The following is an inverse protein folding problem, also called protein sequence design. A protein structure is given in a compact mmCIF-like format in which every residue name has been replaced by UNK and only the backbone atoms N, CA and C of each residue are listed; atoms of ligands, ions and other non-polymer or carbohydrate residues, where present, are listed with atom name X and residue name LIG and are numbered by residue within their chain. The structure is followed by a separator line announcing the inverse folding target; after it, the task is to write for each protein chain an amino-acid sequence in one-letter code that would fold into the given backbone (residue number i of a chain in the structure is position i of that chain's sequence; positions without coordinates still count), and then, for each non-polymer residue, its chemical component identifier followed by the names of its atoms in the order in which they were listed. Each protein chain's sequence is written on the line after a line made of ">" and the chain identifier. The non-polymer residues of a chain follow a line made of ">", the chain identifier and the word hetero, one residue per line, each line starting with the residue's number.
data_IF_503528008572
#
_entry.id   IF_503528008572
#
_cell.length_a   1.000
_cell.length_b   1.000
_cell.length_c   1.000
_cell.angle_alpha   90.00
_cell.angle_beta   90.00
_cell.angle_gamma   90.00
#
_symmetry.space_group_name_H-M   'P 1'
#
loop_
_entity.id
_entity.type
_entity.pdbx_description
1 polymer ?
#
# COMPACT_ATOMS: atom_id res chain seq x y z
N UNK A 1 26.95 -6.90 14.59
CA UNK A 1 25.15 -5.55 14.15
C UNK A 1 24.04 -6.04 14.79
N UNK A 2 23.39 -5.31 15.79
CA UNK A 2 22.40 -5.03 16.71
C UNK A 2 21.31 -5.63 15.57
N UNK A 3 20.39 -6.77 15.28
CA UNK A 3 19.45 -6.32 14.31
C UNK A 3 18.39 -4.96 14.78
N UNK A 4 17.84 -4.35 14.19
CA UNK A 4 17.03 -3.25 14.28
C UNK A 4 15.80 -3.84 14.40
N UNK A 5 15.34 -3.10 15.71
CA UNK A 5 13.80 -3.61 15.78
C UNK A 5 12.92 -3.38 14.53
N UNK A 6 12.45 -4.18 13.79
CA UNK A 6 11.17 -3.82 13.04
C UNK A 6 10.23 -3.12 13.30
N UNK A 7 9.74 -2.10 12.08
CA UNK A 7 8.82 -1.29 12.12
C UNK A 7 7.22 -1.79 12.32
N UNK A 8 6.85 -2.57 11.88
CA UNK A 8 5.70 -3.59 11.56
C UNK A 8 6.20 -5.08 11.42
N UNK A 9 5.72 -5.65 12.98
CA UNK A 9 5.61 -7.07 12.78
C UNK A 9 4.49 -7.77 12.64
N UNK A 10 4.32 -8.59 11.95
CA UNK A 10 3.48 -9.45 12.13
C UNK A 10 3.67 -11.21 12.07
N UNK A 11 2.96 -11.70 13.30
CA UNK A 11 3.48 -12.70 14.02
C UNK A 11 2.09 -14.12 14.10
N UNK A 12 2.12 -14.99 12.94
CA UNK A 12 1.07 -15.85 12.83
C UNK A 12 -0.23 -15.19 12.87
N UNK A 13 -0.51 -14.26 11.56
CA UNK A 13 -1.86 -13.50 11.70
C UNK A 13 -3.15 -14.50 10.90
N UNK A 14 -3.87 -14.42 11.90
CA UNK A 14 -4.55 -15.34 10.89
C UNK A 14 -6.23 -14.29 11.09
N UNK A 15 -7.09 -14.45 9.89
CA UNK A 15 -8.67 -13.64 9.56
C UNK A 15 -9.47 -14.81 9.50
N UNK A 16 -10.54 -15.21 10.08
CA UNK A 16 -11.81 -15.46 9.51
C UNK A 16 -12.59 -15.03 9.63
N UNK A 17 -13.70 -14.66 8.76
CA UNK A 17 -14.58 -13.80 8.24
C UNK A 17 -15.73 -14.79 8.77
N UNK A 18 -16.95 -14.29 9.31
CA UNK A 18 -17.85 -14.88 9.53
C UNK A 18 -19.66 -14.16 8.86
N UNK A 19 -19.97 -15.22 8.06
CA UNK A 19 -21.08 -14.94 7.27
C UNK A 19 -21.99 -15.38 7.41
N UNK A 20 -23.50 -15.18 7.52
CA UNK A 20 -24.81 -15.69 6.89
C UNK A 20 -24.47 -17.30 6.88
N UNK A 21 -24.00 -17.92 5.39
CA UNK A 21 -23.87 -18.78 4.56
C UNK A 21 -22.55 -19.39 5.50
N UNK A 22 -21.86 -19.42 6.48
CA UNK A 22 -20.54 -19.81 7.23
C UNK A 22 -19.53 -18.93 7.39
N UNK A 23 -18.15 -19.79 7.81
CA UNK A 23 -17.12 -18.87 8.19
C UNK A 23 -15.83 -19.09 6.61
N UNK A 24 -15.31 -17.95 6.02
CA UNK A 24 -14.55 -17.75 5.64
C UNK A 24 -13.19 -17.30 5.86
N UNK A 25 -12.09 -18.23 6.11
CA UNK A 25 -10.85 -18.29 5.91
C UNK A 25 -9.97 -17.15 5.16
N UNK A 26 -9.74 -16.25 5.44
CA UNK A 26 -9.11 -15.37 4.40
C UNK A 26 -7.61 -14.83 4.43
N UNK A 27 -6.90 -15.19 5.80
CA UNK A 27 -5.43 -15.16 5.68
C UNK A 27 -5.52 -16.58 7.17
N UNK A 28 -4.18 -16.96 6.81
CA UNK A 28 -3.96 -18.13 7.53
C UNK A 28 -2.55 -18.07 8.10
N UNK A 29 -1.26 -17.99 9.03
CA UNK A 29 -0.32 -18.24 9.75
C UNK A 29 0.14 -17.10 8.76
N UNK A 30 -0.22 -16.01 8.65
CA UNK A 30 0.89 -14.85 8.40
C UNK A 30 1.85 -14.32 9.12
N UNK A 31 3.35 -14.92 8.89
CA UNK A 31 4.63 -14.08 9.80
C UNK A 31 5.33 -13.39 8.73
N UNK A 32 5.25 -12.09 9.43
CA UNK A 32 6.03 -10.90 8.42
C UNK A 32 6.66 -9.91 8.99
N UNK A 33 8.11 -9.26 8.95
CA UNK A 33 8.86 -8.59 9.72
C UNK A 33 8.93 -7.69 8.90
N UNK A 34 8.72 -5.88 8.62
CA UNK A 34 8.72 -5.05 7.98
C UNK A 34 10.32 -4.15 8.36
N UNK A 35 11.13 -3.84 8.21
CA UNK A 35 11.94 -2.92 8.42
C UNK A 35 11.45 -1.34 8.70
N UNK A 36 12.09 -0.56 9.24
CA UNK A 36 11.80 1.16 8.87
C UNK A 36 12.61 1.59 7.46
N UNK A 37 12.18 2.10 6.95
CA UNK A 37 12.21 2.55 5.76
C UNK A 37 12.26 1.71 4.74
N UNK A 38 11.37 0.72 4.81
CA UNK A 38 11.53 -0.09 3.61
C UNK A 38 10.47 -0.19 2.91
N UNK A 39 10.49 -0.72 1.71
CA UNK A 39 9.19 -0.40 0.42
C UNK A 39 8.99 -2.20 0.34
N UNK A 40 7.94 -2.89 0.77
CA UNK A 40 7.56 -4.13 0.57
C UNK A 40 6.58 -3.87 -0.67
N UNK A 41 6.37 -5.05 -1.53
CA UNK A 41 5.37 -5.10 -2.23
C UNK A 41 4.85 -6.72 -1.87
N UNK A 42 3.47 -6.54 -2.22
CA UNK A 42 2.64 -8.19 -1.46
C UNK A 42 1.73 -7.88 -2.76
N UNK A 43 2.09 -8.68 -3.61
CA UNK A 43 1.36 -9.80 -5.18
C UNK A 43 0.73 -11.37 -4.65
N UNK A 44 -0.29 -11.29 -4.99
CA UNK A 44 -0.70 -12.55 -5.14
C UNK A 44 -2.01 -12.51 -5.52
N UNK A 45 -2.76 -13.42 -5.85
CA UNK A 45 -4.47 -13.36 -6.90
C UNK A 45 -5.01 -12.73 -6.24
N UNK A 46 -6.29 -12.59 -7.23
CA UNK A 46 -7.47 -11.73 -6.35
C UNK A 46 -8.06 -12.46 -5.66
N UNK A 47 -8.66 -11.65 -4.08
CA UNK A 47 -9.12 -12.18 -3.26
C UNK A 47 -8.47 -13.40 -2.26
N UNK A 48 -6.87 -13.01 -2.45
CA UNK A 48 -6.10 -13.77 -1.52
C UNK A 48 -5.85 -13.00 0.17
N UNK A 49 -6.56 -12.35 0.08
CA UNK A 49 -5.97 -11.57 1.29
C UNK A 49 -5.20 -10.17 1.92
N UNK A 50 -4.55 -9.65 0.37
CA UNK A 50 -3.69 -8.80 0.51
C UNK A 50 -4.46 -7.67 1.10
N UNK A 51 -5.32 -6.69 0.78
CA UNK A 51 -6.27 -5.95 0.91
C UNK A 51 -7.01 -5.84 2.57
N UNK A 52 -7.06 -7.31 3.44
CA UNK A 52 -7.62 -7.49 4.48
C UNK A 52 -6.29 -7.55 5.30
N UNK A 53 -5.16 -8.02 4.64
CA UNK A 53 -3.64 -7.57 5.50
C UNK A 53 -3.56 -6.19 5.84
N UNK A 54 -3.77 -5.27 4.80
CA UNK A 54 -3.11 -4.02 4.85
C UNK A 54 -3.98 -3.35 5.88
N UNK A 55 -5.41 -3.96 5.86
CA UNK A 55 -6.49 -3.17 6.88
C UNK A 55 -6.07 -3.70 8.55
N UNK A 56 -5.96 -4.27 8.61
CA UNK A 56 -5.45 -5.67 9.84
C UNK A 56 -4.46 -4.49 9.95
N UNK A 57 -3.23 -4.44 9.83
CA UNK A 57 -1.80 -3.74 9.93
C UNK A 57 -2.35 -2.00 10.06
N UNK A 58 -3.12 -1.51 9.09
CA UNK A 58 -3.70 -0.23 9.62
C UNK A 58 -4.65 0.26 10.99
N UNK A 59 -5.36 -1.24 11.26
CA UNK A 59 -5.85 -1.15 12.60
C UNK A 59 -7.24 -1.36 12.62
N UNK A 60 -7.57 -1.10 11.72
CA UNK A 60 -9.44 -1.10 10.91
C UNK A 60 -9.61 -2.23 10.84
N UNK A 61 -9.08 -3.06 10.79
CA UNK A 61 -9.49 -4.75 11.26
C UNK A 61 -8.77 -5.48 12.01
N UNK A 62 -9.64 -6.24 13.61
CA UNK A 62 -9.24 -6.76 14.37
C UNK A 62 -8.58 -7.73 13.65
N UNK A 63 -7.57 -9.09 14.12
CA UNK A 63 -7.53 -10.35 14.32
C UNK A 63 -8.08 -11.42 14.46
N UNK A 64 -8.17 -12.64 14.00
CA UNK A 64 -8.70 -13.68 14.60
C UNK A 64 -7.80 -14.59 15.36
N UNK A 65 -6.46 -14.43 14.88
CA UNK A 65 -5.26 -14.93 15.79
C UNK A 65 -4.21 -14.28 15.18
N UNK A 66 -2.91 -14.55 16.28
CA UNK A 66 -1.76 -13.96 16.40
C UNK A 66 -1.74 -12.83 16.60
N UNK A 67 -0.93 -11.75 16.25
CA UNK A 67 -0.82 -10.43 16.46
C UNK A 67 -0.18 -9.34 15.39
N UNK A 68 -0.50 -8.03 15.52
CA UNK A 68 0.18 -7.18 14.68
C UNK A 68 0.99 -6.01 15.63
N UNK A 69 2.06 -6.01 15.32
CA UNK A 69 2.77 -4.63 16.31
C UNK A 69 3.11 -3.57 15.84
N UNK A 70 3.06 -2.37 15.68
CA UNK A 70 3.58 -1.37 14.82
C UNK A 70 4.57 -0.31 15.83
N UNK A 71 5.84 0.01 15.52
CA UNK A 71 6.75 0.24 16.48
C UNK A 71 6.51 0.09 17.36
N UNK A 72 6.94 -0.92 17.94
CA UNK A 72 6.57 -1.62 19.32
C UNK A 72 5.57 -2.05 20.34
N UNK A 73 4.19 -1.00 19.37
CA UNK A 73 2.89 -1.08 20.41
C UNK A 73 1.88 -2.08 19.09
N UNK A 74 1.26 -3.17 20.28
CA UNK A 74 0.24 -3.43 20.04
C UNK A 74 -0.88 -2.84 19.05
N UNK A 75 -1.31 -3.50 17.72
CA UNK A 75 -2.62 -2.72 17.12
C UNK A 75 -4.20 -3.28 18.10
N UNK A 76 -4.34 -2.04 18.74
CA UNK A 76 -5.45 -2.67 19.03
C UNK A 76 -7.03 -1.84 18.00
N UNK A 77 -6.46 -0.80 17.09
CA UNK A 77 -7.80 0.06 16.72
C UNK A 77 -6.75 0.96 15.48
N UNK A 78 -7.23 1.61 15.26
CA UNK A 78 -6.73 2.59 14.13
C UNK A 78 -5.43 3.10 14.23
N UNK A 79 -4.01 3.07 13.44
CA UNK A 79 -2.73 3.63 13.63
C UNK A 79 -2.52 4.80 13.00
N UNK A 80 -2.39 6.13 14.04
CA UNK A 80 -2.02 7.30 13.65
C UNK A 80 -1.10 7.93 12.84
N UNK A 81 -0.15 6.67 12.99
CA UNK A 81 1.37 6.73 12.12
C UNK A 81 1.12 6.40 10.74
N UNK A 82 -0.43 6.25 10.02
CA UNK A 82 -0.47 5.00 9.25
C UNK A 82 -1.25 6.14 8.21
N UNK A 83 -0.78 6.68 6.81
CA UNK A 83 -1.16 6.97 5.42
C UNK A 83 -1.72 6.05 4.83
N UNK A 84 -3.22 5.54 4.54
CA UNK A 84 -3.50 5.08 3.86
C UNK A 84 -3.87 5.20 2.68
N UNK A 85 -3.92 4.47 1.26
CA UNK A 85 -4.35 5.13 0.50
C UNK A 85 -5.54 3.36 -0.47
N UNK A 86 -6.53 3.77 -0.08
CA UNK A 86 -7.22 2.68 -0.90
C UNK A 86 -7.64 2.34 -2.52
N UNK A 87 -7.86 1.25 -2.62
CA UNK A 87 -7.96 0.43 -3.71
C UNK A 87 -9.13 1.64 -4.75
N UNK A 88 -10.50 1.94 -4.22
CA UNK A 88 -11.06 2.89 -4.56
C UNK A 88 -10.38 4.07 -3.86
N UNK A 89 -10.79 5.54 -4.33
CA UNK A 89 -10.39 6.27 -4.03
C UNK A 89 -11.14 7.31 -2.90
N UNK A 90 -12.14 6.83 -3.06
CA UNK A 90 -13.26 7.27 -1.37
C UNK A 90 -13.34 8.70 -1.15
N UNK A 91 -13.50 9.28 -2.41
CA UNK A 91 -13.58 11.34 -2.12
C UNK A 91 -14.69 11.11 -1.55
N UNK A 92 -14.75 12.33 -1.10
CA UNK A 92 -15.54 12.90 -0.34
C UNK A 92 -16.77 13.58 -1.69
N UNK A 93 -18.28 13.07 -2.23
CA UNK A 93 -18.22 13.77 -3.80
C UNK A 93 -18.78 15.29 -3.13
N UNK A 94 -19.48 15.80 -1.98
CA UNK A 94 -19.62 17.27 -1.75
C UNK A 94 -18.40 17.87 -1.29
N UNK A 95 -17.42 17.71 -1.64
CA UNK A 95 -16.15 18.29 -0.67
C UNK A 95 -15.26 18.64 -1.85
N UNK A 96 -14.54 19.74 -2.59
CA UNK A 96 -13.43 20.07 -3.37
C UNK A 96 -12.33 19.30 -3.21
N UNK A 97 -11.66 19.19 -4.85
CA UNK A 97 -10.23 18.25 -4.36
C UNK A 97 -9.65 18.62 -3.48
N UNK A 98 -9.14 19.75 -3.36
CA UNK A 98 -8.38 20.50 -2.12
C UNK A 98 -8.76 20.06 -0.78
N UNK A 99 -10.38 19.99 -0.44
CA UNK A 99 -10.91 20.38 1.02
C UNK A 99 -10.46 18.61 1.46
N UNK A 100 -10.73 17.70 0.01
CA UNK A 100 -10.96 16.07 0.29
C UNK A 100 -9.22 15.90 0.97
N UNK A 101 -8.37 16.37 0.10
CA UNK A 101 -6.56 16.66 0.57
C UNK A 101 -6.21 16.98 2.17
N UNK A 102 -7.21 18.35 2.60
CA UNK A 102 -7.14 18.33 3.77
C UNK A 102 -7.81 18.23 4.86
N UNK A 103 -8.77 16.72 4.38
CA UNK A 103 -10.01 16.17 5.11
C UNK A 103 -9.03 15.38 6.32
N UNK A 104 -7.72 15.23 6.47
CA UNK A 104 -6.87 14.11 7.86
C UNK A 104 -6.64 15.48 8.46
N UNK A 105 -6.13 16.51 8.30
CA UNK A 105 -5.73 17.40 9.20
C UNK A 105 -6.93 17.86 10.00
N UNK A 106 -8.33 18.05 9.32
CA UNK A 106 -9.42 18.31 9.66
C UNK A 106 -9.85 17.07 10.91
N UNK A 107 -9.64 15.73 11.13
CA UNK A 107 -10.22 15.11 11.44
C UNK A 107 -9.17 14.60 12.62
N UNK A 108 -8.38 15.34 12.69
CA UNK A 108 -7.15 15.12 13.83
C UNK A 108 -7.23 16.14 14.51
N UNK A 109 -8.43 17.09 14.39
CA UNK A 109 -7.81 18.66 15.16
C UNK A 109 -7.43 19.50 14.85
N UNK A 110 -6.21 19.55 13.72
CA UNK A 110 -5.75 20.53 13.46
C UNK A 110 -6.36 21.63 12.18
N UNK A 111 -5.52 23.01 12.50
CA UNK A 111 -6.62 24.09 11.32
C UNK A 111 -6.30 23.30 9.98
N UNK A 112 -6.75 23.29 8.79
CA UNK A 112 -6.59 22.72 7.68
C UNK A 112 -6.25 23.89 6.66
N UNK A 113 -6.12 25.64 7.20
CA UNK A 113 -5.41 26.00 6.62
C UNK A 113 -3.67 25.88 6.69
N UNK A 114 -3.08 25.52 7.90
CA UNK A 114 -1.94 25.36 8.11
C UNK A 114 -1.06 24.46 6.58
N UNK A 115 -2.04 23.99 6.71
CA UNK A 115 -1.96 22.75 5.36
C UNK A 115 -2.11 22.74 4.26
N UNK A 116 -2.71 24.33 3.81
CA UNK A 116 -2.98 24.15 2.85
C UNK A 116 -2.20 24.69 1.50
N UNK A 117 -1.16 24.97 1.53
CA UNK A 117 0.18 25.81 1.09
C UNK A 117 0.35 23.78 0.60
N UNK A 118 0.80 23.17 1.68
CA UNK A 118 1.23 21.68 1.41
C UNK A 118 0.10 20.98 0.29
N UNK A 119 -0.89 21.32 1.01
CA UNK A 119 -1.79 20.05 0.09
C UNK A 119 -2.06 20.94 -1.65
N UNK A 120 -1.46 21.70 -1.64
CA UNK A 120 -1.36 22.61 -2.95
C UNK A 120 -0.17 22.07 -4.18
N UNK A 121 1.26 22.03 -3.09
CA UNK A 121 2.35 21.50 -3.89
C UNK A 121 2.18 19.75 -3.81
N UNK A 122 1.41 19.22 -3.17
CA UNK A 122 1.20 17.69 -3.43
C UNK A 122 -0.12 17.81 -4.62
N UNK A 123 -0.79 18.26 -4.77
CA UNK A 123 -1.89 17.97 -6.17
C UNK A 123 -0.82 18.54 -7.26
N UNK A 124 0.01 19.96 -7.11
CA UNK A 124 1.02 20.21 -8.22
C UNK A 124 1.98 19.00 -8.80
N UNK A 125 2.63 18.58 -7.61
CA UNK A 125 3.43 17.25 -7.65
C UNK A 125 2.34 16.29 -8.75
N UNK A 126 1.45 15.60 -8.32
CA UNK A 126 0.78 14.38 -9.25
C UNK A 126 0.02 15.02 -10.28
N UNK A 127 0.21 16.29 -10.98
CA UNK A 127 -0.02 17.04 -11.89
C UNK A 127 -2.09 17.41 -12.19
N UNK A 128 -2.27 17.67 -10.54
CA UNK A 128 -3.86 18.00 -10.00
C UNK A 128 -3.84 19.53 -9.64
N UNK A 129 -2.49 20.73 -9.87
CA UNK A 129 -3.23 22.02 -9.46
C UNK A 129 -3.71 22.45 -10.07
N UNK A 130 -4.16 22.58 -11.55
CA UNK A 130 -5.44 23.43 -11.78
C UNK A 130 -7.15 22.84 -11.18
N UNK A 131 -6.77 21.41 -10.80
CA UNK A 131 -8.37 20.66 -10.62
C UNK A 131 -8.71 20.67 -8.50
N UNK A 132 -7.56 21.62 -8.09
CA UNK A 132 -7.89 21.90 -6.92
C UNK A 132 -9.20 22.07 -6.01
N UNK A 133 -10.16 23.02 -6.78
CA UNK A 133 -11.54 23.49 -6.57
C UNK A 133 -12.30 22.76 -7.16
N UNK A 134 -11.85 21.84 -7.98
CA UNK A 134 -12.90 20.76 -9.11
C UNK A 134 -13.48 19.97 -7.93
N UNK A 135 -14.75 19.28 -8.03
CA UNK A 135 -14.99 18.47 -7.50
C UNK A 135 -14.80 16.67 -8.10
N UNK A 136 -14.93 15.84 -6.99
CA UNK A 136 -14.55 14.46 -7.58
C UNK A 136 -15.10 14.03 -9.04
N UNK A 137 -16.81 14.03 -8.98
CA UNK A 137 -17.31 13.68 -10.25
C UNK A 137 -16.68 14.37 -11.89
N UNK A 138 -16.16 15.45 -11.35
CA UNK A 138 -15.45 16.16 -12.57
C UNK A 138 -14.22 15.77 -13.26
N UNK A 139 -13.55 14.73 -12.34
CA UNK A 139 -12.17 14.09 -12.21
C UNK A 139 -12.48 12.56 -12.65
N UNK A 140 -11.55 12.62 -13.62
CA UNK A 140 -11.08 11.01 -14.19
C UNK A 140 -10.93 9.86 -12.86
N UNK A 141 -11.28 8.61 -13.00
CA UNK A 141 -10.78 7.90 -11.66
C UNK A 141 -8.99 7.50 -11.52
N UNK A 142 -8.44 7.89 -12.56
CA UNK A 142 -7.00 8.17 -12.48
C UNK A 142 -6.76 9.49 -11.10
N UNK A 143 -7.25 10.67 -11.93
CA UNK A 143 -7.37 11.48 -11.22
C UNK A 143 -7.83 11.76 -9.68
N UNK A 144 -8.83 11.07 -9.58
CA UNK A 144 -9.12 10.92 -8.10
C UNK A 144 -8.05 10.04 -7.15
N UNK A 145 -7.57 8.94 -7.87
CA UNK A 145 -6.62 8.43 -7.18
C UNK A 145 -5.43 9.31 -6.49
N UNK A 146 -4.66 9.83 -7.93
CA UNK A 146 -3.88 11.09 -7.25
C UNK A 146 -4.00 11.64 -5.98
N UNK A 147 -5.37 12.81 -6.53
CA UNK A 147 -5.59 13.38 -5.13
C UNK A 147 -6.14 12.09 -3.55
N UNK A 148 -6.32 11.50 -3.90
CA UNK A 148 -6.56 10.31 -2.55
C UNK A 148 -5.08 9.76 -2.07
N UNK A 149 -3.99 9.54 -2.65
CA UNK A 149 -2.63 9.62 -2.59
C UNK A 149 -2.28 11.14 -2.27
N UNK A 150 -2.04 12.25 -2.47
CA UNK A 150 -2.09 13.64 -1.64
C UNK A 150 -2.85 13.59 -0.39
N UNK A 151 -4.07 13.20 -0.24
CA UNK A 151 -4.90 12.88 1.11
C UNK A 151 -3.93 11.99 2.26
N UNK A 152 -3.49 11.28 1.81
CA UNK A 152 -2.74 10.41 2.25
C UNK A 152 -1.16 10.67 2.77
N UNK A 153 -0.72 11.61 1.93
CA UNK A 153 0.29 11.94 2.42
C UNK A 153 0.43 13.35 2.95
N UNK A 154 -0.81 14.44 3.15
CA UNK A 154 -1.24 15.72 3.59
C UNK A 154 -0.37 15.49 5.00
N UNK A 155 -0.09 14.78 5.81
CA UNK A 155 0.17 14.59 7.55
C UNK A 155 1.51 13.90 7.51
N UNK A 156 2.06 13.98 6.36
CA UNK A 156 3.55 13.08 6.64
C UNK A 156 3.55 11.81 7.14
N UNK A 157 2.68 10.62 7.02
CA UNK A 157 3.05 9.64 7.83
C UNK A 157 4.58 8.92 7.44
N UNK A 158 4.80 8.58 8.60
CA UNK A 158 5.82 7.46 8.23
C UNK A 158 5.93 6.15 7.42
N UNK A 159 4.61 5.57 7.79
CA UNK A 159 4.01 4.39 7.21
C UNK A 159 3.06 4.85 6.06
N UNK A 160 3.17 4.58 5.05
CA UNK A 160 2.41 4.04 3.60
C UNK A 160 1.73 2.94 3.47
N UNK A 161 0.47 2.45 3.41
CA UNK A 161 -0.46 1.40 3.40
C UNK A 161 -1.21 2.10 1.61
N UNK A 162 -0.68 1.07 0.78
CA UNK A 162 -1.16 1.35 -0.41
C UNK A 162 -1.81 0.23 -1.19
N UNK A 163 -3.37 0.09 -1.14
CA UNK A 163 -3.82 -1.02 -2.14
C UNK A 163 -4.33 -0.70 -3.18
N UNK A 164 -3.68 -1.70 -4.30
CA UNK A 164 -3.43 -0.92 -5.88
C UNK A 164 -3.67 0.22 -6.30
N UNK A 165 -2.77 1.46 -5.81
CA UNK A 165 -2.97 2.59 -5.93
C UNK A 165 -3.40 3.53 -7.18
N UNK A 166 -2.64 2.37 -8.22
CA UNK A 166 -2.02 2.84 -9.93
C UNK A 166 -2.96 1.88 -10.63
N UNK A 167 -4.06 1.17 -9.61
CA UNK A 167 -5.08 0.10 -10.66
C UNK A 167 -5.75 1.01 -11.88
N UNK A 168 -6.49 1.86 -11.44
CA UNK A 168 -6.81 2.96 -12.71
C UNK A 168 -6.40 3.91 -13.55
N UNK A 169 -4.91 3.90 -13.76
CA UNK A 169 -3.77 4.33 -14.07
C UNK A 169 -3.76 3.93 -15.63
N UNK A 170 -4.01 4.43 -16.61
CA UNK A 170 -3.37 3.93 -17.93
C UNK A 170 -1.56 3.29 -17.80
N UNK A 171 -1.12 3.20 -19.00
CA UNK A 171 0.29 2.54 -18.48
C UNK A 171 1.57 3.85 -18.48
N UNK A 172 1.25 5.05 -19.30
CA UNK A 172 2.21 6.16 -18.85
C UNK A 172 1.99 6.77 -18.09
N UNK A 173 0.76 7.33 -17.51
CA UNK A 173 0.92 7.68 -15.97
C UNK A 173 1.13 7.11 -15.12
N UNK A 174 0.80 5.53 -15.19
CA UNK A 174 1.06 4.61 -14.25
C UNK A 174 2.55 4.56 -13.88
N UNK A 175 3.79 4.70 -14.73
CA UNK A 175 4.86 4.64 -15.14
C UNK A 175 5.82 6.24 -14.31
N UNK A 176 5.08 7.23 -14.96
CA UNK A 176 5.37 8.10 -14.00
C UNK A 176 4.73 8.54 -12.60
N UNK A 177 3.78 7.99 -11.83
CA UNK A 177 3.69 7.98 -10.67
C UNK A 177 4.40 6.99 -9.88
N UNK A 178 5.12 5.59 -10.96
CA UNK A 178 5.66 4.88 -9.87
C UNK A 178 7.02 5.96 -9.71
N UNK A 179 7.72 6.31 -10.62
CA UNK A 179 8.88 7.47 -10.09
C UNK A 179 8.44 8.14 -9.17
N UNK A 180 7.25 8.93 -9.57
CA UNK A 180 6.84 9.72 -8.35
C UNK A 180 6.86 9.51 -7.11
N UNK A 181 6.53 7.86 -6.60
CA UNK A 181 6.27 7.02 -5.64
C UNK A 181 7.51 6.83 -5.34
N UNK A 182 8.60 6.15 -5.89
CA UNK A 182 10.12 6.61 -5.55
C UNK A 182 10.60 8.13 -4.91
N UNK A 183 10.62 8.34 -5.56
CA UNK A 183 10.77 9.97 -5.39
C UNK A 183 10.46 10.26 -4.04
N UNK A 184 9.06 9.87 -3.96
CA UNK A 184 8.50 10.69 -2.24
C UNK A 184 9.14 9.30 -1.30
N UNK A 185 9.32 8.13 -1.38
CA UNK A 185 9.75 7.00 -0.86
C UNK A 185 11.75 7.58 -0.14
N UNK A 186 12.20 7.71 -1.29
CA UNK A 186 14.09 7.77 -1.44
C UNK A 186 14.09 9.12 -1.00
N UNK A 187 13.70 10.01 -1.21
CA UNK A 187 14.16 11.59 -1.43
C UNK A 187 13.37 12.17 -0.18
N UNK A 188 12.52 11.65 0.64
CA UNK A 188 11.52 12.17 1.75
C UNK A 188 11.85 13.28 2.30
N UNK A 189 12.52 14.17 1.80
CA UNK A 189 12.78 15.68 2.15
C UNK A 189 11.74 16.51 1.43
N UNK A 190 10.65 16.56 1.39
CA UNK A 190 9.70 17.77 1.95
C UNK A 190 9.86 18.28 2.67
N UNK A 191 10.77 19.01 3.07
CA UNK A 191 11.01 19.71 4.75
C UNK A 191 11.44 18.65 5.46
N UNK A 192 13.02 18.58 6.43
CA UNK A 192 13.22 18.40 7.29
C UNK A 192 13.20 19.48 8.17
N UNK A 193 11.52 19.38 8.51
CA UNK A 193 10.99 20.03 9.98
C UNK A 193 9.49 19.71 10.54
N UNK A 194 9.06 18.38 10.16
CA UNK A 194 7.81 17.89 10.51
C UNK A 194 8.38 16.58 11.70
N UNK A 195 7.71 16.95 13.02
CA UNK A 195 7.13 15.70 14.13
C UNK A 195 7.19 14.64 13.34
N UNK A 196 7.91 13.59 12.89
CA UNK A 196 7.43 12.29 12.29
C UNK A 196 8.72 11.18 11.75
N UNK A 197 9.95 12.21 11.39
CA UNK A 197 11.22 11.34 11.04
C UNK A 197 11.37 9.97 11.26
N UNK A 198 11.03 9.19 10.32
CA UNK A 198 11.69 8.12 10.68
C UNK A 198 13.18 7.89 10.82
N UNK A 199 13.40 6.58 11.51
CA UNK A 199 14.94 6.37 12.01
C UNK A 199 15.92 6.32 10.55
N UNK A 200 15.41 5.48 9.30
CA UNK A 200 15.93 5.78 8.15
C UNK A 200 16.05 6.67 7.53
N UNK A 201 15.20 7.98 7.26
CA UNK A 201 14.73 9.19 6.78
C UNK A 201 14.25 9.12 5.80
N UNK A 202 13.41 7.46 5.60
CA UNK A 202 12.82 7.09 4.36
C UNK A 202 11.37 7.14 5.21
N UNK A 203 10.27 6.76 4.31
CA UNK A 203 9.01 6.11 4.49
C UNK A 203 9.20 4.91 4.12
N UNK A 204 8.14 4.06 5.60
CA UNK A 204 8.12 2.56 5.09
C UNK A 204 6.82 2.52 4.49
N UNK A 205 6.86 1.84 3.81
CA UNK A 205 5.56 1.39 2.47
C UNK A 205 5.72 -0.44 2.01
N UNK A 206 4.02 -0.43 2.22
CA UNK A 206 3.38 -1.80 2.05
C UNK A 206 2.63 -1.69 0.89
N UNK A 207 2.88 -2.18 0.21
CA UNK A 207 2.40 -1.64 -1.41
C UNK A 207 1.70 -3.06 -2.34
N UNK A 208 0.22 -3.07 -2.10
CA UNK A 208 -0.68 -4.14 -2.95
C UNK A 208 -0.57 -3.56 -4.44
N UNK A 209 -0.23 -4.81 -5.18
CA UNK A 209 -0.46 -4.68 -6.88
C UNK A 209 -0.55 -6.27 -7.28
N UNK A 210 -0.81 -6.39 -8.07
CA UNK A 210 -1.07 -7.55 -9.14
C UNK A 210 -0.26 -7.71 -9.88
N UNK A 211 0.33 -6.28 -10.54
CA UNK A 211 1.63 -6.34 -11.27
C UNK A 211 3.10 -6.59 -11.22
N UNK A 212 3.34 -7.47 -11.01
CA UNK A 212 4.79 -8.17 -10.39
C UNK A 212 5.95 -7.10 -11.44
N UNK A 213 5.86 -6.80 -12.31
CA UNK A 213 6.90 -5.56 -12.75
C UNK A 213 6.97 -4.25 -12.25
N UNK A 214 5.37 -3.86 -11.21
CA UNK A 214 5.78 -2.61 -10.73
C UNK A 214 6.51 -2.97 -9.16
N UNK A 215 5.96 -4.18 -8.81
CA UNK A 215 6.48 -4.42 -7.63
C UNK A 215 8.01 -5.05 -7.05
N UNK A 216 8.32 -5.42 -8.79
CA UNK A 216 9.78 -5.71 -8.57
C UNK A 216 10.62 -4.46 -8.97
N UNK A 217 9.95 -3.25 -9.81
CA UNK A 217 10.49 -1.95 -10.00
C UNK A 217 10.41 -1.19 -8.83
N UNK A 218 9.44 -1.10 -7.86
CA UNK A 218 9.46 -0.48 -6.60
C UNK A 218 10.18 -1.18 -5.41
N UNK A 219 9.91 -2.23 -5.22
CA UNK A 219 9.91 -2.65 -3.58
C UNK A 219 11.28 -3.22 -3.65
N UNK A 220 11.97 -2.98 -2.08
CA UNK A 220 12.78 -3.95 -1.75
C UNK A 220 13.09 -5.48 -1.36
N UNK A 221 11.55 -5.60 -1.22
CA UNK A 221 11.23 -6.90 -1.33
C UNK A 221 9.98 -7.29 -1.91
N UNK A 222 9.64 -8.37 -2.20
CA UNK A 222 8.08 -9.13 -2.71
C UNK A 222 7.67 -10.20 -2.19
N UNK A 223 6.32 -9.73 -1.77
CA UNK A 223 6.07 -11.12 -0.76
C UNK A 223 4.75 -11.94 -1.84
N UNK A 224 5.33 -12.91 -1.46
CA UNK A 224 4.02 -13.61 -2.42
C UNK A 224 3.06 -14.24 -1.78
N UNK A 225 1.85 -14.23 -2.11
CA UNK A 225 0.71 -14.93 -1.27
C UNK A 225 0.01 -15.82 -2.27
N UNK A 226 -0.07 -16.93 -1.18
CA UNK A 226 -1.29 -18.02 -1.84
C UNK A 226 -2.23 -17.91 -2.71
N UNK A 227 -3.16 -18.17 -2.77
CA UNK A 227 -4.62 -18.30 -2.85
C UNK A 227 -5.49 -18.72 -1.52
N UNK A 228 -6.41 -18.39 -1.61
CA UNK A 228 -7.39 -18.11 0.08
C UNK A 228 -7.39 -19.89 0.33
N UNK A 229 -6.83 -20.06 1.43
CA UNK A 229 -6.65 -19.21 2.78
C UNK A 229 -5.11 -18.38 1.92
N UNK A 230 -5.12 -17.22 2.53
CA UNK A 230 -3.71 -16.12 1.75
C UNK A 230 -2.46 -16.85 3.00
N UNK A 231 -2.02 -17.00 2.43
CA UNK A 231 -0.18 -17.91 3.25
C UNK A 231 0.66 -17.20 2.65
N UNK A 232 2.13 -16.38 2.72
CA UNK A 232 3.28 -16.32 2.29
C UNK A 232 3.60 -17.42 1.59
N UNK A 233 3.80 -17.21 0.20
CA UNK A 233 4.41 -18.64 -0.62
C UNK A 233 5.76 -18.27 -0.65
N UNK A 234 6.14 -17.14 -0.73
CA UNK A 234 7.51 -16.53 -0.87
C UNK A 234 8.16 -15.35 -0.01
N UNK A 235 9.59 -14.93 -0.24
CA UNK A 235 9.44 -13.18 -0.16
C UNK A 235 10.78 -13.12 -1.34
N UNK A 236 11.28 -12.51 -1.86
CA UNK A 236 12.15 -12.19 -2.99
C UNK A 236 12.55 -10.76 -2.54
N UNK A 237 13.98 -10.62 -2.59
CA UNK A 237 14.90 -9.59 -2.33
C UNK A 237 15.02 -9.33 -3.61
N UNK A 238 14.82 -7.76 -3.83
CA UNK A 238 15.15 -6.96 -5.22
C UNK A 238 16.73 -6.19 -5.12
N UNK A 239 17.38 -7.53 -5.51
CA UNK A 239 18.92 -6.54 -5.54
C UNK A 239 19.43 -6.01 -6.56
N UNK A 240 18.40 -4.87 -6.81
CA UNK A 240 18.37 -4.11 -8.35
C UNK A 240 18.76 -2.86 -7.58
N UNK A 241 19.97 -2.23 -7.95
CA UNK A 241 20.46 -0.77 -7.25
C UNK A 241 19.35 0.41 -7.20
N UNK A 242 19.48 1.37 -6.56
CA UNK A 242 19.07 2.68 -6.13
C UNK A 242 19.29 3.73 -6.48
N UNK A 243 19.60 4.84 -7.09
CA UNK A 243 18.08 4.95 -7.70
C UNK A 243 17.46 3.95 -9.08
N UNK A 244 15.91 3.90 -8.96
CA UNK A 244 15.90 2.90 -10.22
C UNK A 244 15.22 4.03 -10.94
N UNK A 245 15.85 4.01 -12.13
CA UNK A 245 14.59 4.32 -13.36
C UNK A 245 14.14 3.82 -14.22
N UNK A 246 13.71 4.04 -15.37
CA UNK A 246 13.02 3.40 -16.69
C UNK A 246 13.75 2.10 -17.14
N UNK A 247 14.80 2.75 -17.40
CA UNK A 247 16.44 1.32 -17.72
C UNK A 247 16.35 0.05 -16.86
N UNK A 248 16.12 0.40 -15.63
CA UNK A 248 16.30 -0.82 -14.36
C UNK A 248 14.91 -1.88 -14.90
N UNK A 249 14.46 -1.60 -15.77
CA UNK A 249 13.51 -2.78 -16.24
C UNK A 249 14.23 -3.08 -17.73
N UNK A 250 15.03 -2.97 -18.40
CA UNK A 250 15.99 -3.59 -19.31
C UNK A 250 17.10 -4.28 -18.38
N UNK A 251 17.29 -4.64 -17.57
CA UNK A 251 18.40 -5.43 -16.62
C UNK A 251 17.94 -6.81 -16.86
N UNK A 252 18.79 -7.94 -17.01
CA UNK A 252 18.35 -9.34 -16.90
C UNK A 252 18.42 -9.44 -15.46
N UNK A 253 18.25 -9.16 -14.71
CA UNK A 253 17.94 -9.48 -12.91
C UNK A 253 16.67 -9.13 -13.19
N UNK A 254 15.95 -7.67 -13.79
CA UNK A 254 14.63 -7.33 -13.77
C UNK A 254 13.73 -8.72 -14.60
N UNK A 255 13.96 -8.99 -15.38
CA UNK A 255 13.33 -10.04 -16.14
C UNK A 255 13.51 -11.53 -15.58
N UNK A 256 14.71 -11.95 -14.91
CA UNK A 256 14.44 -13.41 -13.85
C UNK A 256 13.84 -12.85 -12.68
N UNK A 257 13.87 -11.79 -12.16
CA UNK A 257 12.99 -11.73 -10.69
C UNK A 257 11.31 -11.92 -10.83
N UNK A 258 10.85 -11.16 -12.18
CA UNK A 258 9.86 -11.59 -12.22
C UNK A 258 9.04 -12.43 -13.21
N UNK A 259 10.19 -13.36 -13.75
CA UNK A 259 9.51 -14.67 -14.17
C UNK A 259 9.51 -15.60 -12.70
N UNK A 260 10.61 -15.68 -11.91
CA UNK A 260 10.24 -16.04 -10.89
C UNK A 260 8.86 -16.19 -9.97
N UNK A 261 8.59 -15.11 -9.80
CA UNK A 261 7.64 -14.37 -9.31
C UNK A 261 6.68 -14.91 -9.86
N UNK A 262 6.30 -14.19 -11.08
CA UNK A 262 5.31 -15.45 -12.17
C UNK A 262 5.21 -16.87 -11.84
N UNK A 263 6.28 -17.43 -11.84
CA UNK A 263 6.39 -19.12 -11.81
C UNK A 263 5.52 -19.74 -9.99
N UNK A 264 5.85 -19.34 -9.48
CA UNK A 264 5.64 -19.44 -7.93
C UNK A 264 4.14 -18.59 -7.46
N UNK A 265 3.52 -17.84 -8.08
CA UNK A 265 2.37 -17.29 -8.35
C UNK A 265 1.52 -18.34 -9.20
N UNK A 266 1.93 -19.13 -10.40
CA UNK A 266 1.40 -20.34 -11.24
C UNK A 266 1.25 -21.73 -10.55
N UNK A 267 2.75 -21.27 -9.95
CA UNK A 267 2.53 -23.27 -9.33
C UNK A 267 1.94 -23.36 -8.51
N UNK A 268 0.95 -22.04 -7.19
CA UNK A 268 0.13 -22.78 -6.26
C UNK A 268 -1.01 -22.83 -6.61
N UNK A 269 -1.46 -24.13 -5.82
CA UNK A 269 -3.09 -24.59 -7.03
C UNK A 269 -3.41 -23.81 -6.57
N UNK A 270 -4.38 -23.94 -7.75
CA UNK A 270 -5.39 -23.01 -8.20
C UNK A 270 -6.59 -23.53 -6.61
N UNK A 271 -7.65 -22.93 -5.95
CA UNK A 271 -8.71 -22.93 -4.65
C UNK A 271 -9.26 -24.35 -5.93
N UNK A 272 -9.42 -25.51 -4.72
CA UNK A 272 -10.63 -26.33 -5.39
C UNK A 272 -11.60 -25.39 -5.23
N UNK A 273 -12.65 -25.43 -6.34
CA UNK A 273 -14.12 -24.83 -6.36
C UNK A 273 -14.58 -25.89 -5.84
N UNK A 274 -15.36 -25.59 -4.79
CA UNK A 274 -15.96 -26.63 -4.27
C UNK A 274 -17.46 -26.70 -5.66
N UNK A 275 -17.60 -27.78 -6.25
CA UNK A 275 -18.23 -28.03 -7.46
C UNK A 275 -19.45 -28.10 -6.52
N UNK A 276 -20.54 -26.49 -6.65
CA UNK A 276 -22.29 -26.57 -6.27
C UNK A 276 -22.70 -27.61 -7.11
N UNK A 277 -23.75 -28.68 -6.04
CA UNK A 277 -24.00 -30.00 -6.88
C UNK A 277 -24.86 -29.48 -7.66
N UNK A 278 -25.00 -30.35 -8.81
CA UNK A 278 -26.42 -30.16 -9.28
C UNK A 278 -27.23 -30.89 -9.11
N UNK A 279 -28.50 -30.37 -8.45
CA UNK A 279 -30.06 -30.41 -8.29
C UNK A 279 -30.66 -30.74 -9.58
N UNK A 280 -30.91 -31.93 -9.69
CA UNK A 280 -32.11 -32.43 -10.81
C UNK A 280 -33.21 -31.57 -10.10
#
# INVERSE_FOLDING_TARGET
>A
MTASRPLIEIDRVGMTYRTESGSVEALRDISLSIGDGEFVALVGPSGCGKSTLMRIIAGLRPVTAGRVVVDGVPVAGPVSRVGMVFQAAVLLKWRSVIDNVLLPAELSGQRPAKYRERARQLLELVGLGEFADKQPHELSGGMQQRASLCRALLLDPPILLMDEPFGALDAMTRDEMNLELLHIWGEGRLDAGAAGATRSGRKTIVFVTHSIPEAVFLADRVVVMTPRPGRIAGIHRVEIARPRTVEARALPEFGRLTLQIYQELTAAPAPRVAAAGALL
#
